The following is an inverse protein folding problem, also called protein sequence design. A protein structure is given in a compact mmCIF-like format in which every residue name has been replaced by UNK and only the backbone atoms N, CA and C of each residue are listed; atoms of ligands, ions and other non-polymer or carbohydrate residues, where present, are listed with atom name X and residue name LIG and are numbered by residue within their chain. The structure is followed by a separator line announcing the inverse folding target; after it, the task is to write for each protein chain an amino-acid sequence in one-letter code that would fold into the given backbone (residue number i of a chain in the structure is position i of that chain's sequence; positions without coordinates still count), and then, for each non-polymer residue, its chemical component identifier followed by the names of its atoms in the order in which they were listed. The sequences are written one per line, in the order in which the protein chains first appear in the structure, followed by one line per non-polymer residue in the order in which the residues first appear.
data_IF_623157654144
#
_entry.id   IF_623157654144
#
_cell.length_a   1.000
_cell.length_b   1.000
_cell.length_c   1.000
_cell.angle_alpha   90.00
_cell.angle_beta   90.00
_cell.angle_gamma   90.00
#
_symmetry.space_group_name_H-M   'P 1'
#
loop_
_entity.id
_entity.type
_entity.pdbx_description
1 polymer ?
#
# COMPACT_ATOMS: atom_id res chain seq x y z
N UNK A 1 -26.31 6.10 -0.91
CA UNK A 1 -25.96 6.64 -2.04
C UNK A 1 -24.40 5.22 -1.77
N UNK A 2 -24.59 4.36 -2.68
CA UNK A 2 -23.69 3.59 -2.92
C UNK A 2 -21.54 3.97 -2.89
N UNK A 3 -21.25 3.89 -1.57
CA UNK A 3 -20.20 4.26 -1.72
C UNK A 3 -19.13 4.14 -3.49
N UNK A 4 -18.70 4.93 -4.23
CA UNK A 4 -18.16 4.42 -5.11
C UNK A 4 -16.89 3.24 -4.70
N UNK A 5 -17.06 1.80 -4.98
CA UNK A 5 -16.27 0.86 -4.54
C UNK A 5 -14.74 0.88 -5.36
N UNK A 6 -13.77 1.36 -4.65
CA UNK A 6 -11.86 1.21 -5.16
C UNK A 6 -11.83 0.33 -6.31
N UNK A 7 -11.20 0.42 -7.57
CA UNK A 7 -10.79 0.05 -8.50
C UNK A 7 -10.26 -1.59 -7.94
N UNK A 8 -10.11 -2.40 -8.12
CA UNK A 8 -9.85 -3.70 -8.13
C UNK A 8 -8.37 -3.22 -8.85
N UNK A 9 -6.96 -3.99 -7.55
CA UNK A 9 -5.61 -3.94 -8.52
C UNK A 9 -5.82 -4.92 -9.40
N UNK A 10 -5.39 -4.81 -10.36
CA UNK A 10 -4.70 -5.91 -11.14
C UNK A 10 -3.99 -7.32 -11.08
N UNK A 11 -4.18 -8.18 -11.57
CA UNK A 11 -2.31 -9.10 -11.41
C UNK A 11 -0.96 -8.43 -12.15
N UNK A 12 0.25 -8.26 -11.21
CA UNK A 12 0.86 -7.77 -11.85
C UNK A 12 2.13 -8.46 -11.05
N UNK A 13 3.34 -8.70 -11.92
CA UNK A 13 4.60 -9.64 -11.33
C UNK A 13 5.10 -8.49 -9.91
N UNK A 14 5.28 -7.21 -9.85
CA UNK A 14 5.29 -6.48 -9.23
C UNK A 14 4.39 -6.72 -7.96
N UNK A 15 3.18 -6.62 -8.07
CA UNK A 15 2.02 -6.97 -7.11
C UNK A 15 2.16 -8.89 -6.29
N UNK A 16 2.52 -9.43 -6.51
CA UNK A 16 2.46 -10.83 -6.89
C UNK A 16 2.66 -11.49 -4.97
N UNK A 17 3.56 -10.82 -4.54
CA UNK A 17 4.01 -11.19 -3.03
C UNK A 17 2.77 -10.21 -1.90
N UNK A 18 2.55 -9.08 -2.33
CA UNK A 18 1.59 -8.41 -1.94
C UNK A 18 0.51 -8.86 -2.16
N UNK A 19 -0.18 -9.36 -3.17
CA UNK A 19 -1.60 -9.75 -3.42
C UNK A 19 -1.61 -11.51 -2.62
N UNK A 20 -0.44 -12.41 -2.70
CA UNK A 20 -0.34 -13.53 -1.72
C UNK A 20 -0.70 -13.14 -0.28
N UNK A 21 0.46 -12.28 0.15
CA UNK A 21 -0.09 -11.42 1.86
C UNK A 21 -1.50 -11.35 2.29
N UNK A 22 -2.06 -10.46 0.73
CA UNK A 22 -3.14 -9.86 1.39
C UNK A 22 -4.67 -11.06 0.88
N UNK A 23 -4.24 -12.15 0.52
CA UNK A 23 -5.37 -13.01 0.21
C UNK A 23 -5.39 -13.88 0.80
N UNK A 24 -3.91 -14.26 2.00
CA UNK A 24 -4.35 -14.62 3.12
C UNK A 24 -5.31 -14.21 4.27
N UNK A 25 -5.21 -13.07 4.38
CA UNK A 25 -5.81 -12.54 4.96
C UNK A 25 -7.68 -11.89 4.66
N UNK A 26 -7.72 -12.11 3.11
CA UNK A 26 -9.20 -11.91 2.63
C UNK A 26 -10.25 -12.73 3.11
N UNK A 27 -11.20 -12.05 3.66
CA UNK A 27 -12.44 -12.86 4.22
C UNK A 27 -13.71 -12.31 3.46
N UNK A 28 -14.89 -12.98 3.12
CA UNK A 28 -16.15 -12.25 3.22
C UNK A 28 -16.43 -12.11 3.84
N UNK A 29 -17.34 -10.79 4.18
CA UNK A 29 -18.34 -10.35 4.74
C UNK A 29 -18.65 -11.83 5.70
N UNK A 30 -19.03 -11.43 7.05
CA UNK A 30 -20.31 -12.57 7.82
C UNK A 30 -21.28 -11.89 7.93
N UNK A 31 -21.92 -10.40 7.70
CA UNK A 31 -22.93 -10.02 8.20
C UNK A 31 -23.07 -9.04 7.17
N UNK A 32 -25.03 -8.18 7.33
CA UNK A 32 -25.41 -6.78 6.42
C UNK A 32 -24.18 -5.92 7.10
N UNK A 33 -24.24 -5.78 8.89
CA UNK A 33 -23.41 -4.81 9.39
C UNK A 33 -21.98 -4.83 9.04
N UNK A 34 -21.31 -5.48 8.38
CA UNK A 34 -19.92 -5.76 8.55
C UNK A 34 -19.47 -4.80 7.20
N UNK A 35 -18.78 -4.14 7.59
CA UNK A 35 -17.93 -3.22 6.71
C UNK A 35 -17.16 -4.01 5.48
N UNK A 36 -17.52 -3.90 4.60
CA UNK A 36 -17.08 -4.00 3.51
C UNK A 36 -16.50 -3.30 2.36
N UNK A 37 -15.35 -3.62 1.67
CA UNK A 37 -14.74 -3.25 0.64
C UNK A 37 -15.06 -4.49 -0.56
N UNK A 38 -15.94 -3.98 -1.62
CA UNK A 38 -16.40 -4.87 -2.13
C UNK A 38 -16.84 -6.34 -2.14
N UNK A 39 -16.25 -7.44 -2.46
CA UNK A 39 -16.51 -8.82 -1.71
C UNK A 39 -16.08 -9.06 -0.46
N UNK A 40 -15.16 -8.48 0.22
CA UNK A 40 -14.09 -8.75 0.86
C UNK A 40 -14.35 -8.00 2.39
N UNK A 41 -14.45 -8.09 3.52
CA UNK A 41 -14.49 -7.47 4.72
C UNK A 41 -13.33 -6.64 4.47
N UNK A 42 -13.71 -5.67 5.38
CA UNK A 42 -12.51 -4.65 5.72
C UNK A 42 -11.90 -4.30 6.53
N UNK A 43 -10.93 -4.58 6.05
CA UNK A 43 -9.83 -5.14 7.13
C UNK A 43 -8.60 -4.29 7.31
N UNK A 44 -9.36 -2.41 7.47
CA UNK A 44 -8.90 -1.15 7.71
C UNK A 44 -9.64 -0.21 8.31
N UNK A 45 -9.41 0.46 9.16
CA UNK A 45 -10.57 1.21 9.82
C UNK A 45 -10.73 2.15 9.31
N UNK A 46 -12.27 3.03 9.38
CA UNK A 46 -12.47 3.99 8.85
C UNK A 46 -11.46 5.18 8.57
N UNK A 47 -10.95 5.77 9.74
CA UNK A 47 -10.48 6.81 9.82
C UNK A 47 -8.94 6.73 8.72
N UNK A 48 -8.22 5.11 9.12
CA UNK A 48 -6.87 5.11 8.24
C UNK A 48 -7.22 4.98 6.65
N UNK A 49 -8.30 4.74 6.40
CA UNK A 49 -8.86 4.77 5.00
C UNK A 49 -9.05 6.30 4.36
N UNK A 50 -10.06 6.66 5.12
CA UNK A 50 -9.63 8.62 4.65
C UNK A 50 -8.65 9.18 4.79
N UNK A 51 -7.58 8.45 6.27
CA UNK A 51 -6.06 9.28 6.17
C UNK A 51 -5.46 9.15 4.83
N UNK A 52 -5.83 7.62 4.80
CA UNK A 52 -4.96 6.89 2.96
C UNK A 52 -5.49 8.06 1.88
N UNK A 53 -6.95 8.58 1.58
CA UNK A 53 -6.92 9.08 0.67
C UNK A 53 -6.69 10.48 1.21
N UNK A 54 -6.51 11.03 2.18
CA UNK A 54 -6.05 12.35 2.52
C UNK A 54 -4.32 12.36 1.63
N UNK A 55 -3.78 11.51 2.49
CA UNK A 55 -2.10 11.17 1.86
C UNK A 55 -2.27 11.38 0.41
N UNK A 56 -2.67 10.78 -0.57
CA UNK A 56 -3.21 10.00 -1.85
C UNK A 56 -2.52 10.99 -2.87
N UNK A 57 -2.87 12.25 -2.44
CA UNK A 57 -2.63 13.57 -3.58
C UNK A 57 -3.59 13.45 -4.76
N UNK A 58 -5.02 13.31 -4.59
CA UNK A 58 -5.78 13.10 -5.61
C UNK A 58 -5.97 11.60 -6.51
N UNK A 59 -4.55 10.88 -6.27
CA UNK A 59 -4.80 9.14 -6.60
C UNK A 59 -6.27 8.58 -6.01
N UNK A 60 -6.85 7.76 -7.28
CA UNK A 60 -8.43 7.30 -6.53
C UNK A 60 -7.51 6.34 -5.94
N UNK A 61 -8.19 5.72 -4.87
CA UNK A 61 -8.30 4.35 -4.11
C UNK A 61 -8.52 3.40 -5.17
N UNK A 62 -7.85 2.04 -4.88
CA UNK A 62 -7.79 1.01 -5.83
C UNK A 62 -8.39 0.52 -4.56
N UNK A 63 -8.32 -1.65 -4.33
CA UNK A 63 -8.38 -2.11 -3.23
C UNK A 63 -8.07 -3.46 -3.64
N UNK A 64 -7.65 -4.36 -2.67
CA UNK A 64 -7.47 -5.95 -3.08
C UNK A 64 -7.93 -6.39 -1.57
N UNK A 65 -8.38 -7.63 -1.45
CA UNK A 65 -9.09 -8.12 -0.19
C UNK A 65 -9.85 -7.15 1.05
N UNK A 66 -10.31 -6.71 0.75
CA UNK A 66 -10.79 -5.96 2.07
C UNK A 66 -9.64 -4.82 2.20
N UNK A 67 -8.61 -4.04 1.83
CA UNK A 67 -7.23 -3.46 2.15
C UNK A 67 -7.28 -2.41 1.10
N UNK A 68 -7.66 -1.13 1.56
CA UNK A 68 -7.82 0.13 0.83
C UNK A 68 -6.17 0.01 0.01
N UNK A 69 -5.77 0.78 -0.87
CA UNK A 69 -4.54 0.95 -1.67
C UNK A 69 -4.40 2.31 -2.43
N UNK A 70 -3.46 2.71 -2.95
CA UNK A 70 -2.81 3.89 -3.80
C UNK A 70 -2.01 2.58 -5.12
N UNK A 71 -1.94 3.36 -6.07
CA UNK A 71 -1.14 2.80 -6.98
C UNK A 71 -1.17 2.91 -8.11
N UNK A 72 -0.23 3.39 -8.91
CA UNK A 72 0.25 3.87 -10.25
C UNK A 72 0.24 2.13 -11.20
N UNK A 73 -0.52 3.18 -12.47
CA UNK A 73 -0.65 2.38 -13.61
C UNK A 73 -0.70 0.82 -12.95
N UNK A 74 -1.70 0.52 -11.99
CA UNK A 74 -2.03 -1.07 -11.37
C UNK A 74 -0.82 -1.51 -10.67
N UNK A 75 0.18 -0.85 -10.09
CA UNK A 75 0.86 -1.45 -9.43
C UNK A 75 0.71 -0.45 -7.84
N UNK A 76 0.77 -1.53 -6.75
CA UNK A 76 0.82 -0.98 -5.55
C UNK A 76 1.60 -0.12 -5.27
N UNK A 77 1.35 1.41 -4.42
CA UNK A 77 2.62 1.96 -3.97
C UNK A 77 2.45 2.14 -2.22
N UNK A 78 1.63 2.40 -2.01
CA UNK A 78 1.12 2.49 -0.72
C UNK A 78 -0.30 1.85 -0.27
N UNK A 79 -0.88 1.24 0.65
CA UNK A 79 -2.15 0.33 1.49
C UNK A 79 -2.00 0.69 2.79
N UNK A 80 -3.17 0.87 2.99
CA UNK A 80 -3.59 1.00 4.80
C UNK A 80 -4.00 -0.10 5.85
N UNK A 81 -3.37 -0.71 6.74
CA UNK A 81 -3.92 -2.23 6.84
C UNK A 81 -4.24 -1.99 8.39
N UNK A 82 -5.49 -2.45 9.23
CA UNK A 82 -5.71 -2.28 10.58
C UNK A 82 -5.94 -0.92 10.64
N UNK A 83 -5.51 -0.88 12.42
CA UNK A 83 -6.22 0.52 12.96
C UNK A 83 -5.01 2.22 12.59
N UNK A 84 -3.61 1.39 12.35
CA UNK A 84 -2.35 2.88 12.34
C UNK A 84 -1.46 2.54 11.33
N UNK A 85 -1.33 1.20 10.49
CA UNK A 85 -0.07 0.68 9.90
C UNK A 85 -0.48 1.75 7.91
N UNK A 86 0.28 1.91 7.55
CA UNK A 86 0.64 2.32 6.70
C UNK A 86 1.98 1.59 5.47
N UNK A 87 1.75 0.80 4.59
CA UNK A 87 2.90 0.57 3.86
C UNK A 87 3.17 0.64 2.33
N UNK A 88 4.48 1.70 2.88
CA UNK A 88 4.40 2.55 1.84
C UNK A 88 6.03 1.26 0.76
N UNK A 89 5.44 1.54 -0.70
CA UNK A 89 6.61 0.93 -1.59
C UNK A 89 7.73 1.73 -1.33
N UNK A 90 8.79 1.49 -0.71
CA UNK A 90 9.89 2.43 -0.77
C UNK A 90 11.50 1.61 -1.01
N UNK A 91 12.53 2.55 -2.00
CA UNK A 91 13.45 2.16 -2.14
C UNK A 91 14.67 1.82 -0.64
N UNK A 92 14.02 2.85 0.07
CA UNK A 92 14.82 2.67 1.78
C UNK A 92 13.84 2.81 3.07
N UNK A 93 13.87 2.87 3.64
CA UNK A 93 12.98 3.10 5.08
C UNK A 93 13.53 4.66 5.58
N UNK A 94 11.99 5.06 5.94
CA UNK A 94 12.35 6.95 5.68
C UNK A 94 13.03 7.12 7.23
N UNK A 95 14.49 7.19 7.46
CA UNK A 95 14.67 7.41 9.34
C UNK A 95 13.95 8.73 10.26
N UNK A 96 13.44 9.19 9.34
CA UNK A 96 12.65 10.65 10.29
C UNK A 96 11.08 10.30 10.49
N UNK A 97 10.16 9.09 9.88
CA UNK A 97 8.96 8.48 10.50
C UNK A 97 8.91 7.77 11.32
N UNK A 98 8.04 7.71 12.27
CA UNK A 98 7.73 6.68 13.27
C UNK A 98 7.22 5.14 12.53
N UNK A 99 8.01 3.81 12.43
CA UNK A 99 7.78 2.52 12.21
C UNK A 99 6.36 2.01 12.75
N UNK A 100 5.70 1.45 12.03
CA UNK A 100 4.10 1.32 13.21
C UNK A 100 5.02 -0.22 13.56
N UNK A 101 4.32 -0.36 14.42
CA UNK A 101 4.74 -1.70 15.69
C UNK A 101 4.41 -3.10 15.33
N UNK A 102 3.61 -2.92 14.08
CA UNK A 102 3.75 -4.54 13.35
C UNK A 102 4.41 -4.50 11.99
N UNK A 103 4.94 -5.68 12.57
CA UNK A 103 6.01 -6.02 11.43
C UNK A 103 5.55 -6.58 10.56
N UNK A 104 5.89 -6.91 9.23
CA UNK A 104 5.91 -7.33 7.59
C UNK A 104 6.80 -7.74 7.20
N UNK A 105 7.64 -8.97 7.79
CA UNK A 105 9.32 -9.15 7.09
C UNK A 105 8.92 -9.90 5.97
N UNK A 106 7.80 -10.27 5.24
CA UNK A 106 7.93 -10.78 4.38
C UNK A 106 7.91 -9.77 3.25
N UNK A 107 6.90 -8.50 3.07
CA UNK A 107 7.00 -7.57 2.60
C UNK A 107 8.02 -6.88 2.87
N UNK A 108 8.53 -6.88 3.71
CA UNK A 108 9.86 -5.99 4.09
C UNK A 108 11.10 -6.95 2.82
N UNK A 109 11.05 -7.68 2.60
CA UNK A 109 12.14 -7.94 1.80
C UNK A 109 11.96 -7.68 0.01
N UNK A 110 10.47 -7.26 0.52
CA UNK A 110 9.78 -6.87 -1.14
C UNK A 110 10.14 -5.42 -1.36
N UNK A 111 10.55 -4.72 -0.62
CA UNK A 111 10.54 -3.45 -0.95
C UNK A 111 9.78 -2.50 0.01
N UNK A 112 8.50 -2.90 0.87
CA UNK A 112 7.63 -2.41 1.97
C UNK A 112 7.93 -1.83 3.25
N UNK A 113 7.89 -0.93 3.50
CA UNK A 113 7.95 -0.27 4.68
C UNK A 113 6.91 -0.09 5.64
N UNK A 114 6.88 -0.24 6.99
CA UNK A 114 5.32 -0.22 7.60
C UNK A 114 5.81 0.53 8.42
N UNK A 115 5.03 1.57 8.46
CA UNK A 115 4.56 3.22 9.22
C UNK A 115 3.97 3.45 10.17
N UNK A 116 3.86 4.09 11.09
CA UNK A 116 3.08 4.54 11.48
C UNK A 116 1.76 5.54 11.12
N UNK A 117 0.34 5.58 10.48
CA UNK A 117 -0.07 6.46 10.47
C UNK A 117 -0.50 8.11 10.89
N UNK A 118 -0.25 7.77 11.79
CA UNK A 118 -0.95 9.01 13.20
C UNK A 118 0.56 9.50 13.64
N UNK A 119 1.69 9.11 13.62
CA UNK A 119 3.29 9.78 13.70
C UNK A 119 3.05 10.85 15.45
N UNK A 120 2.51 10.16 16.12
CA UNK A 120 2.13 10.21 17.31
C UNK A 120 3.29 11.37 18.15
N UNK A 121 4.50 10.62 18.12
CA UNK A 121 5.40 11.66 18.78
C UNK A 121 6.31 12.80 17.96
N UNK A 122 5.94 12.95 16.81
CA UNK A 122 5.83 14.00 15.86
C UNK A 122 4.90 15.04 15.82
N UNK A 123 5.47 16.58 15.90
CA UNK A 123 4.58 17.73 15.54
C UNK A 123 3.91 17.19 14.67
N UNK A 124 2.42 16.88 14.74
CA UNK A 124 1.05 16.59 13.96
C UNK A 124 1.68 17.25 12.70
N UNK A 125 2.02 18.52 12.25
CA UNK A 125 2.09 19.47 10.98
C UNK A 125 3.55 18.91 10.40
N UNK A 126 4.36 18.41 11.00
CA UNK A 126 5.83 17.84 10.49
C UNK A 126 5.46 16.53 10.03
N UNK A 127 5.18 16.23 11.07
CA UNK A 127 4.57 14.12 10.92
C UNK A 127 3.50 14.40 9.93
N UNK A 128 2.77 14.91 9.18
CA UNK A 128 1.62 14.95 8.54
C UNK A 128 2.51 15.53 7.18
N UNK A 129 3.27 16.31 7.00
CA UNK A 129 4.28 16.53 5.54
C UNK A 129 5.06 15.55 5.64
N UNK A 130 5.98 15.00 6.67
CA UNK A 130 6.74 14.27 6.38
C UNK A 130 5.64 12.81 5.43
N UNK A 131 4.87 12.20 6.23
CA UNK A 131 4.08 11.15 5.75
C UNK A 131 3.78 11.39 4.05
N UNK A 132 3.21 12.68 4.08
CA UNK A 132 2.84 12.97 3.00
C UNK A 132 3.83 12.74 1.55
N UNK A 133 4.93 13.13 1.65
CA UNK A 133 6.41 13.23 1.06
C UNK A 133 6.30 11.65 0.85
N UNK A 134 6.28 11.30 2.09
CA UNK A 134 6.79 9.25 1.80
C UNK A 134 5.73 8.98 1.01
N UNK A 135 4.20 9.11 1.20
CA UNK A 135 3.58 9.01 0.36
C UNK A 135 3.91 8.94 -1.47
N UNK A 136 3.99 10.25 -1.61
CA UNK A 136 4.89 10.58 -3.06
C UNK A 136 6.23 9.93 -3.21
N UNK A 137 7.15 9.81 -2.63
CA UNK A 137 8.14 9.12 -2.80
C UNK A 137 7.71 7.42 -3.32
N UNK A 138 6.62 7.00 -2.59
CA UNK A 138 6.24 5.87 -2.68
C UNK A 138 5.73 5.76 -4.02
N UNK A 139 4.89 6.50 -4.59
CA UNK A 139 4.25 6.45 -6.05
C UNK A 139 5.08 7.10 -7.20
N UNK A 140 6.24 7.67 -7.02
CA UNK A 140 7.06 7.84 -7.61
C UNK A 140 8.26 6.95 -7.96
N UNK A 141 8.71 6.10 -6.69
CA UNK A 141 9.33 4.97 -6.90
C UNK A 141 8.74 3.81 -7.57
N UNK A 142 7.55 3.47 -7.31
CA UNK A 142 6.52 2.58 -8.30
C UNK A 142 6.21 3.10 -10.04
N UNK A 143 6.28 4.01 -10.09
CA UNK A 143 6.34 4.90 -11.72
C UNK A 143 8.03 4.66 -12.22
N UNK A 144 9.48 4.43 -11.80
CA UNK A 144 10.18 4.04 -11.68
C UNK A 144 10.38 2.81 -12.17
N UNK A 145 9.50 2.01 -10.63
CA UNK A 145 10.52 0.52 -11.21
C UNK A 145 9.13 -0.01 -12.26
N UNK A 146 8.49 0.45 -13.13
CA UNK A 146 7.23 -0.01 -14.19
C UNK A 146 8.31 0.60 -15.28
N UNK A 147 8.83 1.60 -15.18
CA UNK A 147 9.93 1.96 -16.43
C UNK A 147 10.89 1.24 -16.97
N UNK A 148 11.62 0.68 -15.62
CA UNK A 148 12.55 0.11 -15.58
C UNK A 148 12.38 -1.33 -16.79
N UNK A 149 13.24 -1.29 -18.10
CA UNK A 149 13.41 -2.65 -18.23
C UNK A 149 14.12 -4.17 -17.82
N UNK A 150 13.14 -4.68 -17.75
CA UNK A 150 13.47 -6.38 -17.10
C UNK A 150 14.97 -6.73 -18.13
N UNK A 151 15.87 -6.04 -17.43
CA UNK A 151 17.36 -6.74 -17.73
C UNK A 151 17.29 -8.19 -17.79
N UNK A 152 17.14 -8.94 -18.72
CA UNK A 152 17.26 -10.28 -18.75
C UNK A 152 18.93 -10.71 -18.71
N UNK A 153 19.74 -11.15 -17.80
CA UNK A 153 20.75 -11.65 -18.31
C UNK A 153 21.39 -12.40 -19.57
N UNK A 154 21.32 -11.39 -20.48
CA UNK A 154 22.09 -12.24 -21.98
C UNK A 154 22.65 -13.21 -21.56
N UNK A 155 22.14 -14.73 -21.63
CA UNK A 155 22.91 -16.03 -22.10
C UNK A 155 24.04 -15.45 -23.12
N UNK A 156 25.55 -16.10 -22.81
CA UNK A 156 26.15 -16.26 -23.67
C UNK A 156 25.91 -17.53 -24.32
N UNK A 157 26.14 -17.32 -25.86
CA UNK A 157 26.09 -18.28 -27.08
C UNK A 157 27.50 -18.31 -27.14
N UNK A 158 28.37 -19.35 -26.96
CA UNK A 158 29.47 -19.82 -27.12
C UNK A 158 29.31 -20.94 -28.29
N UNK A 159 29.55 -20.80 -29.66
CA UNK A 159 30.38 -21.82 -30.44
C UNK A 159 29.00 -22.71 -31.35
#
# INVERSE_FOLDING_TARGET
MRPDFPARLPKHPLNTALLDHLREQGSPPSGPDDWALGEWQLHTHPDLLNRLRELGLGVPLSAAYGVPLLAYKGVAAALAIGTDTLLLRLPEAPGDLEESPWPFPELARHGWQALDAWQTGLRSVEGDHRLLLAVEQALLHTRDLISQPSVWPNGSHPG
#
